data_IF_145374539570
#
_entry.id   IF_145374539570
#
_cell.length_a   1.000
_cell.length_b   1.000
_cell.length_c   1.000
_cell.angle_alpha   90.00
_cell.angle_beta   90.00
_cell.angle_gamma   90.00
#
_symmetry.space_group_name_H-M   'P 1'
#
loop_
_entity.id
_entity.type
_entity.pdbx_description
1 polymer ?
#
# COMPACT_ATOMS: atom_id res chain seq x y z
N UNK A 1 -3.55 -3.16 -16.42
CA UNK A 1 -2.70 -1.62 -15.52
C UNK A 1 -3.71 -1.76 -14.52
N UNK A 2 -2.77 -1.51 -13.29
CA UNK A 2 -3.36 -1.47 -11.84
C UNK A 2 -3.14 -0.55 -11.53
N UNK A 3 -4.10 -0.12 -10.73
CA UNK A 3 -4.52 1.25 -9.88
C UNK A 3 -4.31 0.84 -8.72
N UNK A 4 -3.77 0.99 -7.90
CA UNK A 4 -3.29 0.89 -6.69
C UNK A 4 -3.58 2.51 -5.72
N UNK A 5 -4.92 2.40 -4.51
CA UNK A 5 -5.36 3.61 -3.56
C UNK A 5 -4.14 3.46 -2.61
N UNK A 6 -3.52 4.55 -1.90
CA UNK A 6 -2.48 4.80 -0.97
C UNK A 6 -3.51 6.21 0.21
N UNK A 7 -2.96 6.09 0.89
CA UNK A 7 -3.30 6.61 1.88
C UNK A 7 -2.55 8.30 2.13
N UNK A 8 -1.29 8.32 1.47
CA UNK A 8 -0.38 9.48 1.39
C UNK A 8 0.40 9.57 0.77
N UNK A 9 1.72 10.97 -0.33
CA UNK A 9 1.70 10.75 -1.31
C UNK A 9 3.78 10.40 -1.36
N UNK A 10 3.84 9.59 0.10
CA UNK A 10 5.14 9.30 0.38
C UNK A 10 4.80 7.83 0.07
N UNK A 11 3.60 6.93 0.42
CA UNK A 11 3.05 5.52 -0.18
C UNK A 11 3.43 5.51 -2.11
N UNK A 12 2.65 6.60 -2.57
CA UNK A 12 1.95 6.34 -3.47
C UNK A 12 3.45 6.47 -4.25
N UNK A 13 4.66 7.07 -3.95
CA UNK A 13 6.17 7.27 -4.48
C UNK A 13 6.79 5.73 -4.44
N UNK A 14 6.74 5.23 -3.65
CA UNK A 14 7.09 3.88 -3.10
C UNK A 14 6.98 2.99 -3.93
N UNK A 15 5.16 3.15 -3.84
CA UNK A 15 4.42 1.88 -4.47
C UNK A 15 4.62 1.70 -6.47
N UNK A 16 5.26 3.11 -6.53
CA UNK A 16 5.16 3.73 -8.15
C UNK A 16 6.52 3.06 -8.78
N UNK A 17 7.33 3.34 -7.59
CA UNK A 17 9.13 2.71 -7.91
C UNK A 17 8.75 0.91 -7.35
N UNK A 18 8.26 0.54 -6.20
CA UNK A 18 8.04 -0.83 -6.39
C UNK A 18 7.51 -1.51 -7.93
N UNK A 19 6.43 -1.02 -7.96
CA UNK A 19 6.22 -1.69 -9.24
C UNK A 19 6.71 -1.87 -11.04
N UNK A 20 7.48 -0.95 -11.10
CA UNK A 20 8.37 -0.46 -11.89
C UNK A 20 9.81 -1.28 -11.76
N UNK A 21 10.33 -1.43 -10.29
CA UNK A 21 11.33 -2.73 -10.35
C UNK A 21 10.64 -3.87 -10.45
N UNK A 22 9.59 -4.22 -10.25
CA UNK A 22 8.94 -5.46 -10.42
C UNK A 22 8.39 -5.56 -11.78
N UNK A 23 8.78 -4.86 -12.87
CA UNK A 23 8.04 -4.40 -14.56
C UNK A 23 6.19 -4.93 -14.18
N UNK A 24 5.72 -4.32 -13.27
CA UNK A 24 3.78 -3.69 -13.08
C UNK A 24 3.85 -2.99 -13.38
N UNK A 25 2.81 -2.83 -14.85
CA UNK A 25 2.25 -1.38 -15.03
C UNK A 25 1.18 -1.18 -13.97
N UNK A 26 1.58 -0.35 -12.89
CA UNK A 26 0.79 0.21 -12.11
C UNK A 26 1.07 2.11 -11.62
N UNK A 27 -0.36 2.37 -11.45
CA UNK A 27 -0.87 3.80 -10.98
C UNK A 27 -1.20 4.08 -9.91
N UNK A 28 -0.44 4.80 -8.89
CA UNK A 28 -0.57 5.32 -7.16
C UNK A 28 -1.62 6.40 -7.37
N UNK A 29 -2.83 6.49 -6.23
CA UNK A 29 -3.55 7.29 -6.05
C UNK A 29 -3.96 7.51 -5.28
N UNK A 30 -3.64 8.81 -4.64
CA UNK A 30 -3.60 9.37 -3.39
C UNK A 30 -5.02 9.69 -2.59
N UNK A 31 -5.82 9.01 -1.66
CA UNK A 31 -6.81 8.86 -1.01
C UNK A 31 -6.73 10.25 0.16
N UNK A 32 -5.81 10.56 0.59
CA UNK A 32 -5.59 11.71 2.08
C UNK A 32 -6.67 11.37 2.69
N UNK A 33 -6.45 10.34 3.58
CA UNK A 33 -7.27 9.54 4.76
C UNK A 33 -7.87 8.64 4.66
N UNK A 34 -8.81 7.93 5.32
CA UNK A 34 -9.58 6.90 5.63
C UNK A 34 -11.03 7.08 5.59
N UNK A 35 -11.35 8.12 4.30
CA UNK A 35 -12.61 8.00 3.76
C UNK A 35 -13.27 6.96 2.64
N UNK A 36 -13.77 5.92 3.14
CA UNK A 36 -14.32 4.78 2.14
C UNK A 36 -15.19 5.45 0.51
N UNK A 37 -16.42 6.37 1.05
CA UNK A 37 -16.62 6.85 -0.30
C UNK A 37 -15.76 7.75 -1.10
N UNK A 38 -14.98 8.23 -0.61
CA UNK A 38 -13.73 8.97 -1.51
C UNK A 38 -13.24 7.62 -2.43
N UNK A 39 -12.73 6.62 -1.64
CA UNK A 39 -12.14 5.71 -2.47
C UNK A 39 -13.28 4.87 -3.36
N UNK A 40 -14.42 4.52 -2.84
CA UNK A 40 -15.57 4.48 -3.74
C UNK A 40 -15.35 5.31 -4.82
N UNK A 41 -15.71 6.18 -4.59
CA UNK A 41 -15.54 7.32 -6.01
C UNK A 41 -14.96 7.61 -7.04
N UNK A 42 -13.43 7.26 -6.17
CA UNK A 42 -12.64 7.48 -7.23
C UNK A 42 -11.98 5.93 -7.63
N UNK A 43 -12.37 5.14 -7.61
CA UNK A 43 -12.60 3.69 -8.23
C UNK A 43 -13.31 3.68 -9.50
N UNK A 44 -14.82 4.40 -9.00
CA UNK A 44 -15.76 4.32 -9.99
C UNK A 44 -15.34 5.32 -11.46
N UNK A 45 -14.95 6.34 -11.10
CA UNK A 45 -13.84 7.17 -11.97
C UNK A 45 -13.29 6.52 -13.07
N UNK A 46 -12.42 5.35 -12.45
CA UNK A 46 -11.31 4.81 -12.89
C UNK A 46 -11.55 3.79 -14.35
N UNK A 47 -12.49 3.02 -13.79
CA UNK A 47 -13.13 2.14 -13.73
C UNK A 47 -13.00 1.49 -15.35
N UNK A 48 -12.99 2.75 -16.49
CA UNK A 48 -12.67 2.31 -17.98
C UNK A 48 -11.51 2.26 -18.44
N UNK A 49 -10.63 2.65 -17.32
CA UNK A 49 -8.56 2.64 -17.69
C UNK A 49 -8.32 1.59 -16.89
N UNK A 50 -9.00 1.03 -15.64
CA UNK A 50 -8.24 0.05 -14.88
C UNK A 50 -9.20 -0.95 -14.92
N UNK A 51 -8.85 -2.04 -14.95
CA UNK A 51 -9.60 -3.55 -14.58
C UNK A 51 -9.21 -4.02 -13.09
N UNK A 52 -8.13 -3.71 -12.77
CA UNK A 52 -7.69 -4.04 -11.55
C UNK A 52 -7.19 -2.92 -10.31
N UNK A 53 -7.77 -2.94 -9.51
CA UNK A 53 -7.70 -1.92 -8.66
C UNK A 53 -7.44 -2.34 -7.38
N UNK A 54 -6.60 -1.95 -6.30
CA UNK A 54 -6.45 -2.46 -5.13
C UNK A 54 -5.94 -1.13 -3.84
N UNK A 55 -6.76 -1.89 -2.94
CA UNK A 55 -6.65 -0.03 -2.21
C UNK A 55 -5.92 -1.02 -0.92
N UNK A 56 -4.81 -0.22 -0.26
CA UNK A 56 -3.80 -0.04 0.85
C UNK A 56 -4.25 -0.12 1.19
N UNK A 57 -4.46 -0.07 3.19
CA UNK A 57 -4.89 0.30 3.93
C UNK A 57 -4.16 0.08 5.52
N UNK A 58 -3.32 1.10 5.98
CA UNK A 58 -2.77 0.80 6.86
C UNK A 58 -3.75 0.71 8.32
N UNK A 59 -3.08 -0.17 9.16
CA UNK A 59 -3.74 -1.20 9.91
C UNK A 59 -2.92 -0.25 11.33
N UNK A 60 -2.00 0.39 11.48
CA UNK A 60 -1.98 0.80 12.72
C UNK A 60 -2.49 1.66 13.72
N UNK A 61 -2.42 1.22 14.74
CA UNK A 61 -3.38 2.11 16.15
C UNK A 61 -4.79 1.71 15.50
N UNK A 62 -5.14 0.58 14.74
CA UNK A 62 -6.66 0.66 14.13
C UNK A 62 -6.68 -0.45 14.40
N UNK A 63 -8.31 -0.49 15.87
CA UNK A 63 -8.78 -1.63 16.16
C UNK A 63 -9.95 -2.80 15.19
N UNK A 64 -9.37 -4.02 15.25
CA UNK A 64 -9.78 -4.85 14.29
C UNK A 64 -11.24 -4.63 13.51
N UNK A 65 -12.12 -3.76 14.96
CA UNK A 65 -13.52 -3.93 14.57
C UNK A 65 -13.53 -2.59 13.46
N UNK A 66 -12.86 -1.83 13.03
CA UNK A 66 -12.93 -0.72 12.45
C UNK A 66 -12.10 -1.25 10.90
N UNK A 67 -11.41 -1.84 10.70
CA UNK A 67 -11.05 -2.16 9.75
C UNK A 67 -12.00 -3.50 9.29
N UNK A 68 -12.68 -4.08 10.12
CA UNK A 68 -13.90 -4.96 9.26
C UNK A 68 -15.00 -4.50 8.72
N UNK A 69 -15.57 -2.93 9.76
CA UNK A 69 -16.09 -2.17 8.82
C UNK A 69 -15.75 -1.66 7.74
N UNK A 70 -14.15 -1.25 7.57
CA UNK A 70 -13.88 -0.56 5.80
C UNK A 70 -13.87 -1.68 5.51
N UNK A 71 -13.58 -2.83 5.34
CA UNK A 71 -13.55 -4.07 4.30
C UNK A 71 -15.54 -4.25 4.00
N UNK A 72 -15.83 -4.16 4.91
CA UNK A 72 -17.62 -4.27 4.48
C UNK A 72 -17.79 -3.33 3.83
N UNK A 73 -17.82 -2.49 4.13
CA UNK A 73 -18.07 -0.97 3.04
C UNK A 73 -17.69 -0.55 2.44
N UNK A 74 -16.25 -0.52 2.01
CA UNK A 74 -15.79 -0.94 0.34
C UNK A 74 -16.30 -1.58 -0.44
N UNK A 75 -16.06 -3.23 0.28
CA UNK A 75 -17.02 -4.00 -0.80
C UNK A 75 -17.97 -4.13 -1.00
N UNK A 76 -19.21 -3.20 0.08
CA UNK A 76 -20.64 -3.00 -0.66
C UNK A 76 -20.52 -1.96 -2.07
N UNK A 77 -19.55 -0.63 -1.60
CA UNK A 77 -19.53 0.72 -2.02
C UNK A 77 -19.04 -0.18 -3.31
N UNK A 78 -18.12 -1.22 -3.72
CA UNK A 78 -17.43 -1.14 -5.52
C UNK A 78 -18.16 -2.31 -5.65
N UNK A 79 -19.25 -3.02 -5.30
CA UNK A 79 -20.07 -3.78 -5.41
C UNK A 79 -20.53 -4.18 -7.38
N UNK A 80 -20.95 -2.86 -7.38
CA UNK A 80 -20.59 -2.42 -8.55
C UNK A 80 -19.89 -2.23 -9.97
N UNK A 81 -18.72 -2.41 -9.20
CA UNK A 81 -17.33 -2.14 -9.99
C UNK A 81 -16.78 -3.98 -10.70
N UNK A 82 -17.29 -4.97 -9.64
CA UNK A 82 -17.35 -5.85 -9.52
C UNK A 82 -18.42 -6.82 -10.70
N UNK A 83 -19.42 -6.24 -10.89
CA UNK A 83 -20.10 -6.42 -11.90
C UNK A 83 -20.25 -5.83 -13.34
N UNK A 84 -19.04 -4.95 -13.24
CA UNK A 84 -18.56 -4.83 -14.41
C UNK A 84 -17.52 -5.62 -14.95
N UNK A 85 -16.94 -6.33 -14.29
CA UNK A 85 -15.79 -7.46 -14.76
C UNK A 85 -14.12 -6.48 -13.47
N UNK A 86 -14.50 -5.77 -12.74
CA UNK A 86 -13.21 -5.07 -12.51
C UNK A 86 -12.94 -5.97 -10.97
N UNK A 87 -11.91 -6.06 -11.02
CA UNK A 87 -11.04 -7.12 -9.55
C UNK A 87 -11.17 -6.11 -8.66
N UNK A 88 -11.41 -5.74 -7.40
CA UNK A 88 -11.07 -4.58 -6.23
C UNK A 88 -10.48 -5.71 -5.25
N UNK A 89 -9.63 -5.79 -4.88
CA UNK A 89 -8.82 -5.92 -3.47
C UNK A 89 -8.39 -5.22 -2.55
N UNK A 90 -9.05 -5.34 -1.22
CA UNK A 90 -8.10 -4.24 0.05
C UNK A 90 -7.25 -5.24 0.70
N UNK A 91 -6.05 -4.63 0.65
CA UNK A 91 -4.78 -5.22 1.62
C UNK A 91 -4.51 -4.52 2.44
N UNK A 92 -4.61 -4.81 3.75
CA UNK A 92 -4.10 -4.49 4.93
C UNK A 92 -2.11 -4.56 5.38
N UNK A 93 -2.22 -3.35 4.83
CA UNK A 93 -1.04 -3.24 5.22
C UNK A 93 -0.77 -3.23 6.83
N UNK A 94 0.20 -4.10 7.37
CA UNK A 94 0.91 -4.59 8.82
C UNK A 94 1.85 -3.22 9.04
N UNK A 95 0.61 -2.54 10.36
CA UNK A 95 1.61 -1.78 10.79
C UNK A 95 1.73 -0.56 9.93
N UNK A 96 2.39 -0.48 8.48
CA UNK A 96 2.44 1.17 7.79
C UNK A 96 3.56 0.48 6.58
N UNK A 97 3.68 1.11 5.23
CA UNK A 97 4.30 1.41 4.54
C UNK A 97 5.64 1.19 5.03
N UNK A 98 6.44 1.69 6.02
CA UNK A 98 7.30 1.83 6.67
C UNK A 98 7.30 0.60 7.54
N UNK A 99 7.52 -0.42 7.42
CA UNK A 99 7.32 -1.75 8.09
C UNK A 99 7.65 -2.31 6.76
N UNK A 100 7.19 -1.89 5.58
CA UNK A 100 7.83 -2.57 4.20
C UNK A 100 9.26 -1.99 3.98
N UNK A 101 9.30 -1.22 4.00
CA UNK A 101 10.67 -0.58 4.10
C UNK A 101 11.92 -1.28 4.66
N UNK A 102 11.36 -1.17 6.23
CA UNK A 102 12.36 -1.98 7.23
C UNK A 102 13.21 -3.06 6.66
N UNK A 103 11.79 -4.00 6.32
CA UNK A 103 11.95 -5.17 5.79
C UNK A 103 13.19 -5.48 4.81
N UNK A 104 13.12 -4.39 3.63
CA UNK A 104 13.56 -4.22 2.75
C UNK A 104 15.17 -3.61 2.95
N UNK A 105 15.35 -3.01 4.25
CA UNK A 105 16.76 -2.76 4.91
C UNK A 105 16.88 -3.83 6.03
N UNK A 106 16.71 -5.14 5.48
CA UNK A 106 17.26 -6.01 6.20
C UNK A 106 17.25 -6.21 7.98
N UNK A 107 15.59 -5.28 8.42
CA UNK A 107 14.97 -5.67 9.60
C UNK A 107 14.34 -7.10 9.32
N UNK A 108 14.81 -7.90 10.67
CA UNK A 108 14.37 -9.42 10.97
C UNK A 108 12.55 -9.39 11.18
N UNK A 109 12.24 -8.57 12.22
CA UNK A 109 10.68 -8.34 12.43
C UNK A 109 10.34 -6.87 12.17
N UNK A 110 10.37 -6.86 10.87
CA UNK A 110 9.64 -5.58 10.64
C UNK A 110 8.33 -4.91 10.79
N UNK A 111 7.21 -5.99 10.99
CA UNK A 111 5.98 -5.72 11.29
C UNK A 111 5.84 -5.87 12.48
N UNK A 112 6.65 -6.41 13.59
CA UNK A 112 6.68 -6.19 14.83
C UNK A 112 7.29 -4.69 15.28
N UNK A 113 7.99 -4.03 14.41
CA UNK A 113 8.08 -2.61 14.87
C UNK A 113 6.85 -1.83 15.28
N UNK A 114 7.17 -1.39 17.01
CA UNK A 114 6.11 -1.28 17.57
C UNK A 114 5.40 0.80 16.62
N UNK A 115 6.92 1.00 16.45
CA UNK A 115 6.37 2.58 15.79
C UNK A 115 7.68 2.37 14.47
N UNK A 116 7.04 2.08 13.28
CA UNK A 116 7.58 1.68 11.71
C UNK A 116 8.09 2.86 11.70
N UNK A 117 7.57 4.12 11.54
CA UNK A 117 8.12 5.50 10.97
C UNK A 117 9.35 5.93 12.11
N UNK A 118 9.48 5.79 13.34
CA UNK A 118 10.36 6.00 14.39
C UNK A 118 11.77 5.37 13.52
N UNK A 119 11.57 4.23 13.70
CA UNK A 119 12.25 3.25 13.46
C UNK A 119 13.15 3.42 11.88
N UNK A 120 12.61 3.44 10.84
CA UNK A 120 13.10 3.49 10.02
C UNK A 120 14.38 5.18 9.80
N UNK A 121 13.63 5.95 10.79
CA UNK A 121 14.33 7.75 10.55
C UNK A 121 15.60 7.50 11.54
N UNK A 122 15.32 6.38 12.37
CA UNK A 122 16.78 6.41 13.08
C UNK A 122 17.83 5.19 12.09
N UNK A 123 17.15 4.52 11.27
CA UNK A 123 17.91 3.35 10.25
C UNK A 123 18.59 4.36 9.22
N UNK A 124 17.90 5.63 8.59
CA UNK A 124 18.33 5.94 7.95
C UNK A 124 19.18 7.55 8.52
N UNK A 125 19.15 7.72 9.58
CA UNK A 125 20.08 8.47 10.26
C UNK A 125 19.53 9.71 10.26
N UNK A 126 18.18 9.88 9.31
CA UNK A 126 17.69 11.51 8.70
C UNK A 126 16.19 11.42 9.55
N UNK A 127 15.98 12.23 10.06
CA UNK A 127 13.77 12.44 9.75
C UNK A 127 13.62 12.07 8.46
N UNK A 128 13.01 11.27 8.46
CA UNK A 128 12.40 10.66 6.94
C UNK A 128 11.30 12.29 6.62
N UNK A 129 11.20 12.75 5.85
CA UNK A 129 10.26 13.79 5.28
C UNK A 129 9.42 12.92 4.25
N UNK A 130 8.00 12.75 5.11
CA UNK A 130 6.67 11.99 4.38
C UNK A 130 6.40 12.71 3.38
N UNK A 131 7.42 12.59 2.37
CA UNK A 131 7.19 13.30 0.71
C UNK A 131 7.09 11.54 -0.11
N UNK A 132 6.80 12.54 -0.93
CA UNK A 132 6.94 11.29 -2.64
C UNK A 132 8.45 10.74 -2.79
N UNK A 133 8.99 11.74 -3.09
CA UNK A 133 10.48 11.84 -4.00
C UNK A 133 11.45 10.88 -2.70
N UNK A 134 11.48 11.11 -1.70
CA UNK A 134 11.88 10.38 -0.54
C UNK A 134 11.98 8.90 -0.58
N UNK A 135 10.77 8.45 -0.34
CA UNK A 135 10.41 7.22 -0.39
C UNK A 135 10.39 6.63 -1.75
N UNK A 136 10.10 7.48 -2.95
CA UNK A 136 10.59 6.69 -4.62
C UNK A 136 11.71 6.47 -4.18
N UNK A 137 12.93 7.38 -3.81
CA UNK A 137 14.58 7.11 -3.73
C UNK A 137 14.99 5.91 -2.76
N UNK A 138 14.07 5.77 -1.72
CA UNK A 138 14.48 4.55 -0.90
C UNK A 138 14.19 3.11 -1.77
N UNK A 139 12.61 3.04 -2.15
CA UNK A 139 12.14 2.03 -3.16
C UNK A 139 13.22 1.59 -3.90
N UNK A 140 13.67 2.90 -5.09
CA UNK A 140 14.59 1.86 -5.49
C UNK A 140 16.25 1.59 -5.58
N UNK A 141 16.11 1.27 -3.90
CA UNK A 141 18.29 0.92 -2.87
C UNK A 141 17.13 -0.32 -2.12
N UNK A 142 15.71 -0.54 -1.68
CA UNK A 142 15.96 -1.93 -0.53
C UNK A 142 15.76 -2.88 -1.52
N UNK A 143 15.82 -3.56 -0.96
CA UNK A 143 15.99 -5.22 -1.29
C UNK A 143 14.48 -5.73 -1.01
N UNK A 144 13.97 -6.15 -2.11
CA UNK A 144 12.68 -6.70 -2.98
C UNK A 144 12.46 -7.70 -2.02
N UNK A 145 13.54 -8.45 -2.59
CA UNK A 145 13.42 -10.09 -2.03
C UNK A 145 13.39 -10.50 -0.65
N UNK A 146 14.44 -9.55 0.19
CA UNK A 146 14.19 -9.68 1.52
C UNK A 146 12.96 -9.51 2.11
N UNK A 147 12.20 -7.97 1.42
CA UNK A 147 11.27 -7.59 2.29
C UNK A 147 10.31 -8.41 1.74
N UNK A 148 10.07 -9.52 0.28
CA UNK A 148 9.11 -10.36 0.48
C UNK A 148 9.23 -11.50 1.59
N UNK A 149 10.23 -12.21 1.99
CA UNK A 149 10.83 -12.42 2.66
C UNK A 149 10.25 -12.22 4.15
N UNK A 150 10.51 -11.02 4.46
CA UNK A 150 10.05 -10.71 6.18
C UNK A 150 8.93 -10.03 6.31
N UNK A 151 7.86 -9.63 5.32
CA UNK A 151 7.28 -8.62 5.40
C UNK A 151 5.82 -9.82 4.99
N UNK A 152 5.17 -10.10 5.76
CA UNK A 152 3.67 -11.07 4.65
C UNK A 152 2.63 -9.82 4.13
N UNK A 153 2.64 -8.63 4.68
CA UNK A 153 1.61 -7.87 4.03
C UNK A 153 2.65 -7.39 2.36
N UNK A 154 3.74 -6.98 2.62
CA UNK A 154 4.25 -6.89 1.24
C UNK A 154 5.01 -8.18 0.30
N UNK A 155 4.73 -9.19 1.40
CA UNK A 155 4.52 -10.44 0.18
C UNK A 155 3.20 -10.29 -0.54
N UNK A 156 1.89 -10.31 0.24
CA UNK A 156 0.65 -10.44 0.04
C UNK A 156 0.54 -9.22 -1.25
N UNK A 157 0.90 -8.06 -0.86
CA UNK A 157 0.78 -6.77 -1.98
C UNK A 157 1.73 -7.44 -3.38
N UNK A 158 2.73 -8.22 -3.54
CA UNK A 158 3.42 -8.69 -4.36
C UNK A 158 2.68 -10.04 -5.15
N UNK A 159 1.90 -11.01 -4.37
CA UNK A 159 1.32 -11.60 -5.07
C UNK A 159 -0.26 -11.09 -5.51
N UNK A 160 -0.61 -10.13 -5.18
CA UNK A 160 -1.59 -9.20 -5.45
C UNK A 160 -1.49 -8.93 -6.79
N UNK A 161 -0.19 -7.92 -7.03
CA UNK A 161 0.24 -7.33 -8.33
C UNK A 161 0.33 -8.44 -9.58
N UNK A 162 0.67 -9.45 -9.10
CA UNK A 162 0.99 -10.83 -10.16
C UNK A 162 -0.07 -11.71 -10.65
N UNK A 163 -1.79 -11.24 -9.78
CA UNK A 163 -2.89 -11.80 -10.24
C UNK A 163 -3.74 -11.45 -11.66
#
# INVERSE_FOLDING_TARGET
MIAVFVEGSSDAGFIEEVCRRLSVKCKAFVLRGNRVEKAVRKARALVDTYNYILLLKDTHGLAEDTLEKFDKEVSRGLMDLKNKGVVVRVLRVNKSIESWILAGLCEENPEDVVDPERRLSERISKIVVKAEKPYRDIARVIDVDHAIAKSQSFNEFVKALKS
#
